data_IF_163854942612
#
_entry.id   IF_163854942612
#
_cell.length_a   1.000
_cell.length_b   1.000
_cell.length_c   1.000
_cell.angle_alpha   90.00
_cell.angle_beta   90.00
_cell.angle_gamma   90.00
#
_symmetry.space_group_name_H-M   'P 1'
#
loop_
_entity.id
_entity.type
_entity.pdbx_description
1 polymer ?
#
# COMPACT_ATOMS: atom_id res chain seq x y z
N UNK A 1 34.97 23.42 -10.25
CA UNK A 1 35.20 22.92 -8.99
C UNK A 1 35.62 21.39 -9.19
N UNK A 2 36.58 20.63 -8.78
CA UNK A 2 36.74 19.33 -9.22
C UNK A 2 37.51 18.38 -7.71
N UNK A 3 37.00 18.48 -6.58
CA UNK A 3 37.30 17.81 -5.50
C UNK A 3 36.06 16.96 -4.88
N UNK A 4 34.85 16.78 -5.23
CA UNK A 4 33.92 16.43 -4.66
C UNK A 4 33.13 14.71 -4.87
N UNK A 5 34.08 14.44 -5.98
CA UNK A 5 33.86 13.39 -6.52
C UNK A 5 34.31 12.19 -6.39
N UNK A 6 35.09 11.89 -4.96
CA UNK A 6 35.68 11.15 -3.83
C UNK A 6 35.02 10.49 -2.64
N UNK A 7 33.89 10.88 -2.53
CA UNK A 7 33.12 10.13 -1.12
C UNK A 7 32.32 9.29 -1.54
N UNK A 8 31.98 9.41 -2.76
CA UNK A 8 30.31 8.24 -3.00
C UNK A 8 31.30 6.90 -3.46
N UNK A 9 32.08 6.24 -2.21
CA UNK A 9 33.06 5.60 -2.77
C UNK A 9 32.79 4.32 -1.63
N UNK A 10 32.29 4.43 -0.56
CA UNK A 10 32.25 4.28 0.51
C UNK A 10 30.81 2.86 1.47
N UNK A 11 29.82 2.76 0.74
CA UNK A 11 28.79 2.13 1.07
C UNK A 11 28.75 0.64 0.81
N UNK A 12 29.60 0.24 0.57
CA UNK A 12 29.65 -1.58 0.44
C UNK A 12 29.50 -2.15 1.60
N UNK A 13 28.69 -3.12 1.75
CA UNK A 13 28.79 -4.14 2.81
C UNK A 13 28.98 -4.24 3.99
N UNK A 14 27.58 -4.36 4.96
CA UNK A 14 27.99 -5.19 6.42
C UNK A 14 26.16 -4.97 6.31
N UNK A 15 26.12 -6.71 5.51
CA UNK A 15 24.89 -7.45 6.38
C UNK A 15 24.74 -8.83 6.40
N UNK A 16 25.93 -9.28 6.88
CA UNK A 16 26.50 -10.70 7.13
C UNK A 16 27.73 -11.16 8.98
N UNK A 17 26.09 -10.95 9.48
CA UNK A 17 26.64 -10.68 11.41
C UNK A 17 26.18 -11.50 12.29
N UNK A 18 25.61 -12.68 11.97
CA UNK A 18 24.61 -13.77 12.95
C UNK A 18 25.88 -14.50 13.78
N UNK A 19 26.19 -13.75 14.88
CA UNK A 19 26.81 -14.82 16.06
C UNK A 19 26.47 -15.44 16.46
N UNK A 20 26.35 -16.74 16.88
CA UNK A 20 26.17 -17.32 18.26
C UNK A 20 26.90 -17.32 19.09
N UNK A 21 26.84 -16.91 20.62
CA UNK A 21 27.22 -17.69 22.21
C UNK A 21 27.19 -16.87 22.91
N UNK A 22 26.37 -16.99 24.60
CA UNK A 22 26.31 -18.48 25.12
C UNK A 22 27.37 -18.69 26.45
N UNK A 23 26.60 -18.99 27.34
CA UNK A 23 27.49 -18.61 28.66
C UNK A 23 28.08 -17.26 28.91
N UNK A 24 27.17 -16.33 30.54
CA UNK A 24 27.49 -16.97 31.99
C UNK A 24 28.30 -16.02 32.77
N UNK A 25 27.79 -15.80 34.08
CA UNK A 25 26.78 -15.63 35.13
C UNK A 25 27.13 -15.14 36.38
N UNK A 26 25.77 -14.33 36.81
CA UNK A 26 26.31 -13.87 38.31
C UNK A 26 26.02 -12.77 38.65
N UNK A 27 25.62 -11.67 39.49
CA UNK A 27 24.18 -12.38 40.76
C UNK A 27 24.15 -11.25 41.57
N UNK A 28 23.18 -11.87 42.18
CA UNK A 28 22.26 -10.64 43.54
C UNK A 28 20.83 -10.46 43.55
N UNK A 29 20.05 -11.25 44.52
CA UNK A 29 19.01 -10.80 45.18
C UNK A 29 17.99 -10.79 44.05
N UNK A 30 16.52 -11.62 44.35
CA UNK A 30 15.48 -11.72 45.67
C UNK A 30 15.26 -9.93 45.82
N UNK A 31 13.56 -10.17 46.40
CA UNK A 31 12.69 -11.26 47.01
C UNK A 31 11.21 -11.75 46.41
N UNK A 32 10.84 -12.86 46.87
CA UNK A 32 9.02 -12.85 46.94
C UNK A 32 8.17 -13.20 45.90
N UNK A 33 7.07 -13.80 44.97
CA UNK A 33 7.00 -14.71 46.09
C UNK A 33 5.89 -15.74 45.13
N UNK A 34 5.91 -17.01 45.46
CA UNK A 34 4.83 -18.04 45.58
C UNK A 34 3.83 -18.29 43.53
N UNK A 35 3.90 -19.03 42.83
CA UNK A 35 4.06 -20.56 43.10
C UNK A 35 3.07 -21.49 43.45
N UNK A 36 2.04 -22.25 42.68
CA UNK A 36 1.74 -22.98 42.48
C UNK A 36 1.67 -24.23 41.48
N UNK A 37 2.01 -25.53 41.53
CA UNK A 37 1.76 -26.22 40.17
C UNK A 37 1.22 -27.79 40.78
N UNK A 38 0.59 -28.17 39.27
CA UNK A 38 0.41 -29.26 39.33
C UNK A 38 -0.10 -30.10 37.61
N UNK A 39 -0.13 -31.11 36.61
CA UNK A 39 0.77 -32.38 36.66
C UNK A 39 -0.11 -33.91 37.69
N UNK A 40 -0.58 -34.68 36.84
CA UNK A 40 -0.52 -35.15 35.80
C UNK A 40 -1.89 -36.47 35.38
N UNK A 41 -2.07 -37.26 35.05
CA UNK A 41 -1.25 -38.30 34.07
C UNK A 41 -2.12 -38.40 33.30
N UNK A 42 -2.28 -39.35 31.82
CA UNK A 42 -1.28 -40.24 30.88
C UNK A 42 -2.08 -41.85 31.14
N UNK A 43 -1.46 -42.34 29.98
CA UNK A 43 -2.32 -44.22 29.99
C UNK A 43 -3.68 -44.38 29.76
N UNK A 44 -3.73 -45.29 28.86
CA UNK A 44 -3.37 -45.65 27.34
C UNK A 44 -4.69 -47.00 26.85
N UNK A 45 -4.08 -47.45 25.63
CA UNK A 45 -4.46 -48.52 24.60
C UNK A 45 -5.80 -48.20 23.61
N UNK A 46 -6.01 -48.63 22.70
CA UNK A 46 -6.36 -49.89 21.57
C UNK A 46 -7.65 -50.50 21.79
N UNK A 47 -8.35 -50.80 20.42
CA UNK A 47 -7.77 -51.06 19.39
C UNK A 47 -8.46 -50.55 17.91
N UNK A 48 -8.66 -50.47 16.98
CA UNK A 48 -9.29 -51.19 15.59
C UNK A 48 -10.59 -50.88 15.65
N UNK A 49 -11.35 -50.00 14.29
CA UNK A 49 -11.75 -50.79 13.08
C UNK A 49 -11.70 -49.57 12.10
N UNK A 50 -11.73 -50.11 10.69
CA UNK A 50 -11.72 -49.49 9.36
C UNK A 50 -13.24 -49.11 9.35
N UNK A 51 -12.99 -47.76 8.63
CA UNK A 51 -14.01 -47.47 7.99
C UNK A 51 -13.51 -46.04 6.62
N UNK A 52 -13.57 -46.62 5.40
CA UNK A 52 -13.61 -45.48 4.42
C UNK A 52 -15.05 -44.69 4.42
N UNK A 53 -14.95 -43.48 3.92
CA UNK A 53 -15.42 -42.77 2.99
C UNK A 53 -15.73 -41.15 3.35
N UNK A 54 -15.87 -40.65 2.53
CA UNK A 54 -15.84 -39.42 2.17
C UNK A 54 -15.06 -37.91 3.24
N UNK A 55 -13.95 -37.75 2.51
CA UNK A 55 -13.39 -36.40 2.69
C UNK A 55 -15.25 -35.03 2.19
N UNK A 56 -15.67 -34.96 3.40
CA UNK A 56 -16.30 -33.65 3.06
C UNK A 56 -15.29 -32.28 3.67
N UNK A 57 -15.08 -31.88 2.05
CA UNK A 57 -14.26 -30.73 1.72
C UNK A 57 -15.09 -29.85 2.53
N UNK A 58 -14.37 -29.14 3.69
CA UNK A 58 -15.41 -28.50 4.21
C UNK A 58 -15.12 -27.09 3.81
N UNK A 59 -15.83 -26.55 2.72
CA UNK A 59 -16.01 -25.31 2.09
C UNK A 59 -16.56 -24.36 3.41
N UNK A 60 -15.56 -24.42 4.11
CA UNK A 60 -15.42 -22.50 4.54
C UNK A 60 -15.77 -21.72 3.92
N UNK A 61 -16.91 -20.86 4.19
CA UNK A 61 -17.13 -19.90 3.12
C UNK A 61 -16.12 -18.61 2.68
N UNK A 62 -15.61 -18.82 2.07
CA UNK A 62 -14.34 -18.20 1.59
C UNK A 62 -14.44 -17.09 1.56
N UNK A 63 -16.10 -16.08 1.07
CA UNK A 63 -15.72 -14.70 0.95
C UNK A 63 -16.27 -14.14 1.83
N UNK A 64 -16.58 -15.05 3.54
CA UNK A 64 -16.07 -14.60 4.39
C UNK A 64 -14.92 -13.83 5.13
N UNK A 65 -13.74 -14.48 4.49
CA UNK A 65 -12.37 -14.33 4.97
C UNK A 65 -11.35 -13.69 3.65
N UNK A 66 -12.17 -13.91 2.28
CA UNK A 66 -11.25 -13.27 1.39
C UNK A 66 -11.31 -12.01 1.31
N UNK A 67 -10.75 -10.95 0.22
CA UNK A 67 -11.15 -10.19 -0.42
C UNK A 67 -10.70 -9.92 -1.84
N UNK A 68 -11.42 -9.63 -2.77
CA UNK A 68 -11.05 -9.49 -4.10
C UNK A 68 -11.15 -7.93 -4.60
N UNK A 69 -10.10 -7.95 -5.44
CA UNK A 69 -9.55 -6.67 -5.57
C UNK A 69 -9.82 -6.61 -7.46
N UNK A 70 -10.23 -5.62 -8.12
CA UNK A 70 -10.19 -6.05 -9.74
C UNK A 70 -10.20 -4.67 -10.15
N UNK A 71 -8.96 -4.68 -10.91
CA UNK A 71 -8.16 -3.70 -11.49
C UNK A 71 -8.59 -4.04 -13.09
N UNK A 72 -8.28 -2.58 -13.85
CA UNK A 72 -8.53 -2.62 -15.51
C UNK A 72 -7.34 -2.91 -15.79
N UNK A 73 -7.37 -3.61 -17.21
CA UNK A 73 -6.53 -3.94 -17.75
C UNK A 73 -5.67 -3.07 -18.57
N UNK A 74 -5.73 -2.20 -18.39
CA UNK A 74 -5.18 -0.57 -19.05
C UNK A 74 -4.08 -0.28 -18.31
N UNK A 75 -4.36 -0.33 -16.95
CA UNK A 75 -3.24 -0.05 -16.10
C UNK A 75 -1.57 -1.25 -16.12
N UNK A 76 -2.14 -2.47 -16.51
CA UNK A 76 -1.22 -3.44 -16.97
C UNK A 76 -0.48 -3.37 -18.19
N UNK A 77 -1.60 -2.86 -18.95
CA UNK A 77 -0.86 -2.27 -20.74
C UNK A 77 -0.05 -1.11 -20.31
N UNK A 78 -0.51 -0.34 -19.54
CA UNK A 78 0.68 1.10 -19.47
C UNK A 78 1.95 0.46 -19.09
N UNK A 79 2.04 -0.18 -18.34
CA UNK A 79 3.24 -0.72 -17.62
C UNK A 79 3.75 -2.09 -18.59
N UNK A 80 3.38 -2.29 -19.82
CA UNK A 80 3.81 -3.32 -20.48
C UNK A 80 3.78 -4.91 -19.61
N UNK A 81 2.82 -4.97 -18.62
CA UNK A 81 2.74 -6.18 -17.68
C UNK A 81 1.76 -7.29 -18.24
N UNK A 82 2.37 -8.53 -18.33
CA UNK A 82 1.88 -9.41 -19.10
C UNK A 82 0.80 -10.53 -18.05
N UNK A 83 -0.13 -11.72 -18.29
CA UNK A 83 -0.90 -12.34 -17.22
C UNK A 83 -0.19 -12.80 -16.63
N UNK A 84 1.37 -13.44 -17.25
CA UNK A 84 2.20 -14.32 -16.41
C UNK A 84 3.03 -13.81 -15.60
N UNK A 85 3.48 -12.78 -16.01
CA UNK A 85 3.84 -11.75 -14.72
C UNK A 85 3.57 -11.29 -13.86
N UNK A 86 2.27 -10.87 -13.78
CA UNK A 86 1.07 -10.39 -12.87
C UNK A 86 0.85 -11.56 -12.08
N UNK A 87 1.03 -12.73 -12.36
CA UNK A 87 0.53 -13.57 -11.70
C UNK A 87 1.63 -14.32 -10.74
N UNK A 88 3.18 -13.92 -11.46
CA UNK A 88 4.24 -14.20 -10.36
C UNK A 88 4.50 -13.09 -9.57
N UNK A 89 4.09 -11.90 -10.12
CA UNK A 89 4.32 -10.50 -8.96
C UNK A 89 3.47 -10.65 -8.00
N UNK A 90 2.64 -11.40 -7.98
CA UNK A 90 1.05 -11.37 -7.03
C UNK A 90 1.23 -12.63 -6.31
N UNK A 91 2.19 -13.61 -7.13
CA UNK A 91 2.40 -14.58 -5.87
C UNK A 91 3.82 -14.59 -4.97
N UNK A 92 4.53 -13.57 -5.53
CA UNK A 92 6.02 -12.95 -4.74
C UNK A 92 5.10 -12.35 -3.27
N UNK A 93 3.94 -11.47 -3.60
CA UNK A 93 3.44 -10.55 -2.25
C UNK A 93 2.70 -11.63 -1.54
N UNK A 94 1.97 -13.02 -1.87
CA UNK A 94 1.60 -13.76 -1.13
C UNK A 94 0.49 -13.82 -1.76
N UNK A 95 0.03 -13.24 -2.57
CA UNK A 95 -1.43 -13.85 -3.20
C UNK A 95 -1.56 -14.90 -4.46
N UNK A 96 -2.31 -15.66 -4.23
CA UNK A 96 -2.24 -17.08 -4.45
C UNK A 96 -3.14 -17.10 -6.26
N UNK A 97 -4.10 -16.47 -6.05
CA UNK A 97 -4.99 -16.75 -6.73
C UNK A 97 -5.46 -15.38 -7.71
N UNK A 98 -5.37 -15.29 -8.81
CA UNK A 98 -5.47 -14.35 -9.71
C UNK A 98 -5.95 -14.95 -11.23
N UNK A 99 -7.39 -14.12 -11.02
CA UNK A 99 -8.27 -14.42 -12.44
C UNK A 99 -7.93 -13.24 -13.89
N UNK A 100 -8.27 -13.94 -14.67
CA UNK A 100 -8.41 -13.24 -16.16
C UNK A 100 -9.60 -13.10 -16.62
N UNK A 101 -10.20 -11.67 -16.19
CA UNK A 101 -11.29 -11.60 -17.02
C UNK A 101 -11.28 -10.49 -18.64
N UNK A 102 -11.83 -10.27 -19.35
CA UNK A 102 -12.43 -10.08 -20.41
C UNK A 102 -11.24 -8.23 -20.15
N UNK A 103 -11.66 -7.73 -19.35
CA UNK A 103 -11.47 -6.07 -19.39
C UNK A 103 -10.68 -5.88 -18.22
N UNK A 104 -10.39 -6.65 -17.71
CA UNK A 104 -9.94 -6.31 -16.12
C UNK A 104 -8.84 -7.81 -15.31
N UNK A 105 -8.50 -7.89 -14.32
CA UNK A 105 -7.74 -8.67 -13.83
C UNK A 105 -8.33 -8.65 -12.03
N UNK A 106 -8.87 -9.48 -11.65
CA UNK A 106 -9.42 -9.53 -10.00
C UNK A 106 -8.21 -10.64 -9.34
N UNK A 107 -7.89 -10.00 -8.18
CA UNK A 107 -6.55 -10.66 -7.35
C UNK A 107 -7.96 -11.04 -6.18
N UNK A 108 -7.49 -11.93 -5.71
CA UNK A 108 -8.20 -12.54 -4.64
C UNK A 108 -7.53 -13.14 -3.14
N UNK A 109 -7.18 -12.41 -2.20
CA UNK A 109 -6.43 -12.67 -1.39
C UNK A 109 -7.18 -12.42 0.33
N UNK A 110 -6.30 -12.76 1.84
CA UNK A 110 -6.81 -12.88 2.70
C UNK A 110 -7.48 -11.65 3.79
N UNK A 111 -8.52 -11.56 4.23
CA UNK A 111 -8.39 -10.03 4.72
C UNK A 111 -7.20 -9.44 5.62
N UNK A 112 -6.29 -10.51 6.18
CA UNK A 112 -5.28 -10.14 6.49
C UNK A 112 -4.15 -9.30 5.45
N UNK A 113 -3.80 -10.09 4.53
CA UNK A 113 -2.48 -10.01 3.22
C UNK A 113 -3.32 -8.74 2.75
N UNK A 114 -4.88 -7.89 2.29
CA UNK A 114 -5.17 -6.77 2.16
C UNK A 114 -4.71 -5.77 2.76
N UNK A 115 -5.26 -6.02 4.04
CA UNK A 115 -4.91 -4.79 5.29
C UNK A 115 -3.21 -5.07 5.43
N UNK A 116 -2.48 -5.69 5.37
CA UNK A 116 -1.48 -5.71 5.27
C UNK A 116 -0.49 -4.43 4.08
N UNK A 117 -1.50 -4.60 2.76
CA UNK A 117 -0.90 -4.03 1.93
C UNK A 117 -1.50 -2.86 1.80
N UNK A 118 -2.92 -2.22 2.15
CA UNK A 118 -3.55 -1.07 2.34
C UNK A 118 -2.61 -0.30 3.56
N UNK A 119 -2.07 -0.52 4.70
CA UNK A 119 -1.13 -0.18 5.69
C UNK A 119 0.25 0.35 4.56
N UNK A 120 0.67 -0.70 4.30
CA UNK A 120 2.37 -0.08 3.46
C UNK A 120 1.50 0.90 2.27
N UNK A 121 0.28 0.76 1.54
CA UNK A 121 -0.11 2.42 0.83
C UNK A 121 -0.30 3.21 1.42
N UNK A 122 -0.94 3.43 2.78
CA UNK A 122 -1.15 4.33 3.36
C UNK A 122 0.07 5.28 3.85
N UNK A 123 1.27 4.01 4.37
CA UNK A 123 2.34 4.28 4.88
C UNK A 123 3.21 5.36 3.57
N UNK A 124 3.12 5.00 2.21
CA UNK A 124 3.71 5.18 1.43
C UNK A 124 3.00 6.75 0.89
N UNK A 125 1.82 6.93 0.76
CA UNK A 125 0.88 7.68 0.90
C UNK A 125 0.79 9.02 1.82
N UNK A 126 1.17 8.72 2.52
CA UNK A 126 1.71 9.41 4.06
C UNK A 126 3.40 10.58 3.65
N UNK A 127 4.24 9.40 3.47
CA UNK A 127 5.67 9.56 2.91
C UNK A 127 5.76 10.70 1.58
N UNK A 128 4.92 10.20 0.84
CA UNK A 128 4.82 11.26 -0.62
C UNK A 128 4.20 12.63 -0.53
N UNK A 129 3.39 12.47 0.52
CA UNK A 129 2.78 14.07 0.68
C UNK A 129 3.99 14.90 1.64
N UNK A 130 4.19 14.02 2.75
CA UNK A 130 5.27 14.87 3.09
C UNK A 130 6.51 15.25 2.82
N UNK A 131 7.18 14.61 1.59
CA UNK A 131 7.87 14.67 0.45
C UNK A 131 7.57 16.07 0.02
N UNK A 132 5.96 16.45 -0.99
CA UNK A 132 6.34 17.18 -1.45
C UNK A 132 5.77 18.50 -0.46
N UNK A 133 5.29 18.37 0.80
CA UNK A 133 5.35 19.61 1.68
C UNK A 133 7.07 19.75 2.36
N UNK A 134 8.00 19.27 2.00
CA UNK A 134 9.23 19.29 2.80
C UNK A 134 10.67 19.59 1.28
N UNK A 135 10.40 19.26 0.57
CA UNK A 135 10.92 18.92 -0.96
C UNK A 135 11.59 20.62 -1.30
N UNK A 136 12.47 20.98 -1.87
CA UNK A 136 12.60 22.28 -2.69
C UNK A 136 12.09 21.98 -4.06
N UNK A 137 11.13 20.90 -4.50
CA UNK A 137 10.59 20.44 -5.54
C UNK A 137 9.42 21.24 -5.70
N UNK A 138 8.70 21.43 -4.90
CA UNK A 138 7.07 22.27 -4.63
C UNK A 138 6.99 23.31 -4.09
N UNK A 139 7.77 24.73 -4.37
CA UNK A 139 7.94 25.74 -3.50
C UNK A 139 6.70 26.35 -2.75
N UNK A 140 5.59 26.70 -3.91
CA UNK A 140 4.50 27.20 -3.78
C UNK A 140 3.20 25.94 -2.42
N UNK A 141 3.69 24.86 -2.41
CA UNK A 141 2.82 23.71 -1.49
C UNK A 141 2.96 23.97 0.12
N UNK A 142 2.21 24.59 0.64
CA UNK A 142 2.89 24.79 2.16
C UNK A 142 2.10 23.78 3.15
N UNK A 143 0.73 23.17 2.74
CA UNK A 143 0.04 21.97 3.52
C UNK A 143 -0.71 21.18 2.40
N UNK A 144 -0.45 19.77 2.68
CA UNK A 144 -1.13 18.90 2.40
C UNK A 144 -2.42 17.97 3.17
N UNK A 145 -4.08 18.18 3.20
CA UNK A 145 -4.36 17.51 3.81
C UNK A 145 -5.48 16.38 3.04
N UNK A 146 -5.66 15.19 3.74
CA UNK A 146 -6.28 14.46 2.45
C UNK A 146 -7.51 13.31 3.56
N UNK A 147 -8.63 12.56 2.83
CA UNK A 147 -9.12 11.92 4.03
C UNK A 147 -8.54 10.23 3.66
N UNK A 148 -9.28 9.61 4.72
CA UNK A 148 -8.70 8.43 5.29
C UNK A 148 -8.83 7.17 3.70
N UNK A 149 -9.91 7.79 3.09
CA UNK A 149 -9.74 7.32 1.55
C UNK A 149 -8.87 7.31 0.35
N UNK A 150 -8.43 8.44 0.90
CA UNK A 150 -7.47 9.86 -0.59
C UNK A 150 -8.39 9.67 -1.42
N UNK A 151 -9.63 9.94 -1.42
CA UNK A 151 -10.71 10.11 -2.39
C UNK A 151 -10.91 11.66 -2.31
N UNK A 152 -10.75 12.25 -1.70
CA UNK A 152 -10.23 14.03 -1.61
C UNK A 152 -9.00 14.69 -0.78
N UNK A 153 -8.40 15.48 -1.80
CA UNK A 153 -7.52 16.50 -1.00
C UNK A 153 -7.76 17.82 -0.87
N UNK A 154 -7.25 18.58 -0.02
CA UNK A 154 -6.88 19.87 -0.06
C UNK A 154 -5.42 20.12 -0.21
N UNK A 155 -4.91 20.73 -1.07
CA UNK A 155 -3.59 21.50 -0.94
C UNK A 155 -3.75 23.15 -0.76
N UNK A 156 -3.03 23.49 0.32
CA UNK A 156 -2.94 24.75 0.07
C UNK A 156 -1.95 25.39 -0.24
N UNK A 157 -1.56 26.15 -0.97
CA UNK A 157 -0.58 26.92 -1.35
C UNK A 157 -0.53 28.61 -1.41
N UNK A 158 0.72 29.29 -2.20
CA UNK A 158 1.11 30.36 -2.27
C UNK A 158 0.78 30.63 -4.00
N UNK A 159 -0.66 31.32 -3.83
CA UNK A 159 -1.16 31.40 -5.26
C UNK A 159 -0.56 31.96 -6.51
N UNK A 160 0.30 33.23 -6.10
CA UNK A 160 1.29 33.34 -7.23
C UNK A 160 2.36 32.70 -7.10
N UNK A 161 2.90 31.62 -6.27
CA UNK A 161 4.01 30.63 -7.14
C UNK A 161 3.38 29.60 -7.62
N UNK A 162 2.38 29.55 -7.15
CA UNK A 162 1.91 28.33 -7.73
C UNK A 162 1.24 28.71 -8.89
N UNK A 163 0.73 29.45 -9.57
CA UNK A 163 0.37 29.68 -10.85
C UNK A 163 1.55 30.44 -11.85
N UNK A 164 2.55 30.63 -11.26
CA UNK A 164 3.80 30.45 -12.00
C UNK A 164 4.95 29.61 -12.46
N UNK A 165 4.57 28.31 -11.28
CA UNK A 165 5.31 27.32 -11.09
C UNK A 165 5.18 26.43 -12.32
N UNK A 166 5.56 24.84 -11.99
CA UNK A 166 5.33 23.61 -12.46
C UNK A 166 4.54 22.89 -11.06
N UNK A 167 4.33 23.01 -9.86
CA UNK A 167 3.79 22.34 -8.94
C UNK A 167 2.40 22.12 -9.48
N UNK A 168 1.91 22.60 -9.99
CA UNK A 168 0.54 21.47 -10.10
C UNK A 168 0.54 20.12 -10.57
N UNK A 169 1.88 19.91 -10.77
CA UNK A 169 2.20 18.14 -11.09
C UNK A 169 1.85 17.35 -9.94
N UNK A 170 1.70 17.99 -8.81
CA UNK A 170 1.36 17.40 -7.27
C UNK A 170 -0.01 17.16 -7.06
N UNK A 171 -0.67 17.89 -7.70
CA UNK A 171 -2.12 17.75 -7.78
C UNK A 171 -2.38 16.55 -8.80
N UNK A 172 -2.08 16.08 -10.05
CA UNK A 172 -2.14 15.43 -10.73
C UNK A 172 -1.51 13.68 -10.38
N UNK A 173 -0.26 14.43 -9.66
CA UNK A 173 0.72 12.64 -8.65
C UNK A 173 -0.53 12.37 -7.40
N UNK A 174 -1.47 13.30 -7.16
CA UNK A 174 -2.00 12.93 -5.87
C UNK A 174 -3.54 12.47 -6.58
N UNK A 175 -4.12 13.25 -7.24
CA UNK A 175 -4.89 11.77 -8.08
C UNK A 175 -5.19 10.72 -8.44
N UNK A 176 -3.67 10.51 -9.01
CA UNK A 176 -3.32 9.30 -9.25
C UNK A 176 -2.77 8.48 -8.41
N UNK A 177 -2.23 8.65 -7.51
CA UNK A 177 -1.81 7.72 -5.99
C UNK A 177 -3.80 7.73 -5.62
N UNK A 178 -4.52 8.56 -5.14
CA UNK A 178 -5.74 7.93 -4.71
C UNK A 178 -6.15 7.44 -5.06
N UNK A 179 -6.91 7.52 -6.48
CA UNK A 179 -7.50 6.56 -7.41
C UNK A 179 -6.75 5.22 -7.25
N UNK A 180 -5.46 4.95 -6.98
CA UNK A 180 -4.59 3.97 -6.82
C UNK A 180 -4.94 3.10 -5.75
N UNK A 181 -5.14 3.94 -4.59
CA UNK A 181 -5.40 3.48 -3.37
C UNK A 181 -7.01 3.18 -2.94
N UNK A 182 -7.67 3.89 -3.73
CA UNK A 182 -9.27 3.22 -3.15
C UNK A 182 -9.26 1.95 -4.04
N UNK A 183 -8.75 2.16 -5.72
CA UNK A 183 -8.78 0.52 -6.29
C UNK A 183 -8.41 -0.20 -6.04
N UNK A 184 -7.20 -0.67 -4.89
CA UNK A 184 -6.33 -1.51 -4.18
C UNK A 184 -7.45 -1.64 -2.64
N UNK A 185 -7.94 -0.69 -2.06
CA UNK A 185 -9.06 -0.75 -1.00
C UNK A 185 -10.44 -1.56 -1.22
N UNK A 186 -10.22 -1.60 -2.67
CA UNK A 186 -11.60 -2.69 -3.03
C UNK A 186 -12.92 -1.71 -3.69
N UNK A 187 -12.43 -0.47 -4.05
CA UNK A 187 -13.44 -0.08 -5.09
C UNK A 187 -13.69 -0.47 -6.67
N UNK A 188 -14.86 -0.31 -7.51
CA UNK A 188 -15.40 -1.33 -8.37
C UNK A 188 -14.36 -0.25 -9.53
N UNK A 189 -14.63 -1.42 -10.27
CA UNK A 189 -13.34 -0.56 -11.86
C UNK A 189 -14.13 0.97 -12.31
N UNK A 190 -14.88 1.37 -11.84
CA UNK A 190 -15.58 2.50 -12.68
C UNK A 190 -16.26 3.46 -11.12
N UNK A 191 -15.58 3.00 -10.75
CA UNK A 191 -15.75 3.69 -9.28
C UNK A 191 -14.42 4.16 -8.19
N UNK A 192 -13.62 4.61 -8.75
CA UNK A 192 -12.25 5.41 -7.85
C UNK A 192 -12.08 7.00 -8.39
N UNK A 193 -13.12 7.88 -7.84
CA UNK A 193 -13.02 9.45 -8.01
C UNK A 193 -12.16 9.81 -7.17
N UNK A 194 -11.20 10.93 -7.66
CA UNK A 194 -10.59 11.82 -6.54
C UNK A 194 -10.72 13.80 -6.92
N UNK A 195 -10.79 13.83 -6.00
CA UNK A 195 -10.74 15.29 -6.15
C UNK A 195 -9.65 15.85 -5.64
N UNK A 196 -9.08 16.77 -6.42
CA UNK A 196 -7.95 17.84 -5.22
C UNK A 196 -8.65 19.41 -5.45
N UNK A 197 -8.59 19.81 -4.32
CA UNK A 197 -9.13 21.13 -4.06
C UNK A 197 -7.92 21.86 -3.96
N UNK A 198 -7.71 23.23 -4.66
CA UNK A 198 -6.58 23.93 -4.37
C UNK A 198 -6.91 25.19 -3.50
N UNK A 199 -5.96 25.43 -2.57
CA UNK A 199 -6.79 26.71 -1.47
C UNK A 199 -5.68 27.54 -1.84
N UNK A 200 -6.17 28.66 -1.21
CA UNK A 200 -5.11 30.21 -1.42
C UNK A 200 -4.91 30.27 0.01
N UNK A 201 -4.12 29.71 0.36
CA UNK A 201 -3.51 29.82 1.94
C UNK A 201 -3.19 31.07 2.67
N UNK A 202 -3.35 32.08 2.10
CA UNK A 202 -3.49 33.37 2.08
C UNK A 202 -5.43 34.12 2.36
N UNK A 203 -6.15 33.26 1.91
CA UNK A 203 -7.57 34.20 1.69
C UNK A 203 -8.17 32.41 2.33
N UNK A 204 -7.90 31.57 2.77
CA UNK A 204 -8.72 30.24 2.85
C UNK A 204 -9.53 29.86 1.92
N UNK A 205 -9.64 29.88 0.63
CA UNK A 205 -10.44 29.86 -0.44
C UNK A 205 -9.87 28.68 -1.90
N UNK A 206 -10.56 28.19 -1.27
CA UNK A 206 -10.83 26.86 -2.60
C UNK A 206 -10.77 27.81 -4.31
N UNK A 207 -9.66 27.91 -5.03
CA UNK A 207 -9.48 28.42 -6.16
C UNK A 207 -9.63 27.69 -7.65
N UNK A 208 -9.51 26.22 -7.58
CA UNK A 208 -9.41 24.87 -8.29
C UNK A 208 -9.83 24.08 -7.78
N UNK A 209 -10.20 23.27 -8.45
CA UNK A 209 -11.38 22.15 -8.34
C UNK A 209 -11.18 20.94 -9.56
N UNK A 210 -9.67 20.16 -9.27
CA UNK A 210 -9.37 19.05 -10.65
C UNK A 210 -10.22 17.59 -10.05
N UNK A 211 -10.71 16.54 -10.63
CA UNK A 211 -11.55 16.00 -10.56
C UNK A 211 -10.58 14.59 -11.58
N UNK A 212 -10.32 13.54 -10.92
CA UNK A 212 -9.92 12.41 -11.44
C UNK A 212 -11.04 11.48 -11.54
N UNK A 213 -11.17 10.61 -12.72
CA UNK A 213 -10.48 10.09 -13.82
C UNK A 213 -10.87 11.47 -14.82
N UNK A 214 -11.93 12.23 -14.73
CA UNK A 214 -12.60 13.14 -16.11
C UNK A 214 -11.02 13.81 -16.67
N UNK A 215 -10.34 15.29 -15.49
CA UNK A 215 -9.35 15.41 -16.05
C UNK A 215 -8.46 14.51 -16.98
N UNK A 216 -8.34 13.43 -17.26
CA UNK A 216 -7.52 12.53 -18.45
C UNK A 216 -8.79 12.03 -19.14
N UNK A 217 -9.69 12.60 -18.95
CA UNK A 217 -11.22 12.54 -20.16
C UNK A 217 -10.93 13.95 -21.10
N UNK A 218 -11.28 14.66 -20.26
CA UNK A 218 -11.13 16.49 -21.26
C UNK A 218 -10.16 16.40 -21.82
N UNK A 219 -8.94 16.16 -21.25
CA UNK A 219 -7.47 16.77 -21.46
C UNK A 219 -7.39 15.34 -23.19
N UNK A 220 -7.89 14.39 -23.44
CA UNK A 220 -7.76 13.36 -24.53
C UNK A 220 -8.66 14.28 -25.64
N UNK A 221 -9.84 14.60 -25.60
CA UNK A 221 -10.45 15.40 -26.23
C UNK A 221 -9.92 16.61 -26.98
N UNK A 222 -9.44 17.13 -26.48
CA UNK A 222 -8.65 18.61 -26.68
C UNK A 222 -7.49 17.82 -28.06
N UNK A 223 -6.81 17.37 -27.50
CA UNK A 223 -6.17 16.03 -28.31
C UNK A 223 -6.61 15.91 -29.93
N UNK A 224 -8.05 15.81 -30.11
CA UNK A 224 -8.98 15.54 -31.21
C UNK A 224 -9.27 16.28 -32.26
N UNK A 225 -9.30 17.90 -31.73
CA UNK A 225 -9.66 19.23 -32.53
C UNK A 225 -8.24 19.78 -33.39
#
# INVERSE_FOLDING_TARGET
MKKLWWILAACLFMLAACSSDTSSSSDSAEESGEASQSEAQAVSNEESSSSEDKETSVEVDKNQTSVEVTIPKSFFELQNQNFDRIKAEAKEKGINEVIDNDSTVTYIMSSSKHKEMMKEMEKQMTAAIEEIKNEDNYSSIQDIQATKSYSEFMLSVDREEYENSLDGFAVMGLGVTGMLYQLFDGAGPEEYDVTVNVVDAAKEEVFDTIKYPQAFEDLKDVEVE
#
